data_IF_517708151421
#
_entry.id   IF_517708151421
#
_cell.length_a   1.000
_cell.length_b   1.000
_cell.length_c   1.000
_cell.angle_alpha   90.00
_cell.angle_beta   90.00
_cell.angle_gamma   90.00
#
_symmetry.space_group_name_H-M   'P 1'
#
loop_
_entity.id
_entity.type
_entity.pdbx_description
1 polymer ?
#
# COMPACT_ATOMS: atom_id res chain seq x y z
N UNK A 1 53.57 43.53 -3.94
CA UNK A 1 54.20 43.10 -2.96
C UNK A 1 54.60 43.73 -2.34
N UNK A 2 54.88 44.25 -1.25
CA UNK A 2 55.90 44.54 0.08
C UNK A 2 57.09 43.85 0.44
N UNK A 3 58.27 43.88 -0.19
CA UNK A 3 59.23 42.94 0.33
C UNK A 3 59.52 43.38 1.75
N UNK A 4 58.89 42.48 2.54
CA UNK A 4 59.52 43.03 4.14
C UNK A 4 60.69 41.91 4.35
N UNK A 5 62.19 42.69 4.30
CA UNK A 5 63.07 42.27 4.70
C UNK A 5 63.14 42.22 6.52
N UNK A 6 62.87 41.10 6.51
CA UNK A 6 62.74 40.48 8.22
C UNK A 6 64.10 39.57 8.50
N UNK A 7 64.77 40.33 9.44
CA UNK A 7 65.92 39.16 9.51
C UNK A 7 67.34 39.42 9.48
N UNK A 8 67.64 41.00 8.90
CA UNK A 8 69.48 41.37 8.56
C UNK A 8 69.94 41.88 9.79
N UNK A 9 69.72 41.78 11.00
CA UNK A 9 70.28 42.27 11.65
C UNK A 9 70.44 41.47 13.49
N UNK A 10 69.61 40.15 13.60
CA UNK A 10 70.03 39.13 14.90
C UNK A 10 70.04 38.10 13.86
N UNK A 11 70.24 37.47 12.64
CA UNK A 11 70.57 36.14 12.82
C UNK A 11 69.58 34.99 12.32
N UNK A 12 68.08 35.67 12.87
CA UNK A 12 67.45 34.42 13.50
C UNK A 12 66.03 34.88 12.48
N UNK A 13 65.95 33.57 11.71
CA UNK A 13 64.28 33.69 10.39
C UNK A 13 63.34 33.95 11.57
N UNK A 14 62.58 35.01 12.05
CA UNK A 14 61.71 35.10 12.56
C UNK A 14 60.33 34.73 11.76
N UNK A 15 60.36 34.67 10.44
CA UNK A 15 59.52 34.38 9.88
C UNK A 15 59.27 32.27 9.56
N UNK A 16 60.03 32.11 9.85
CA UNK A 16 60.70 30.78 10.10
C UNK A 16 59.98 29.91 11.57
N UNK A 17 60.39 30.84 12.22
CA UNK A 17 60.35 30.60 13.53
C UNK A 17 58.67 30.75 14.22
N UNK A 18 58.10 31.89 13.51
CA UNK A 18 56.57 32.01 13.60
C UNK A 18 55.90 31.10 12.78
N UNK A 19 56.43 30.50 11.46
CA UNK A 19 55.35 29.68 11.03
C UNK A 19 55.78 28.02 11.50
N UNK A 20 56.57 27.49 11.87
CA UNK A 20 56.53 26.56 12.99
C UNK A 20 56.31 26.99 13.91
N UNK A 21 55.92 27.55 14.67
CA UNK A 21 54.76 28.00 16.08
C UNK A 21 53.57 27.61 15.72
N UNK A 22 52.92 28.24 14.43
CA UNK A 22 52.06 28.29 13.38
C UNK A 22 51.37 26.37 13.53
N UNK A 23 52.51 25.97 12.64
CA UNK A 23 52.05 24.64 11.93
C UNK A 23 51.74 23.82 13.50
N UNK A 24 52.76 23.89 14.30
CA UNK A 24 52.78 23.15 16.00
C UNK A 24 51.01 23.52 16.16
N UNK A 25 50.33 24.71 16.34
CA UNK A 25 49.00 25.07 16.60
C UNK A 25 48.25 24.20 15.60
N UNK A 26 48.79 24.32 14.37
CA UNK A 26 47.06 23.41 13.30
C UNK A 26 47.42 22.32 13.51
N UNK A 27 48.59 21.45 14.12
CA UNK A 27 48.86 20.34 13.85
C UNK A 27 47.59 19.97 15.25
N UNK A 28 47.58 20.76 16.32
CA UNK A 28 46.58 20.69 17.67
C UNK A 28 45.36 20.43 17.02
N UNK A 29 44.71 21.61 16.29
CA UNK A 29 43.50 22.17 15.50
C UNK A 29 43.67 21.03 14.94
N UNK A 30 43.99 20.14 13.47
CA UNK A 30 43.78 19.22 12.92
C UNK A 30 43.69 17.99 13.62
N UNK A 31 44.46 17.57 15.06
CA UNK A 31 43.93 16.35 15.79
C UNK A 31 42.56 16.59 16.08
N UNK A 32 41.88 17.75 16.32
CA UNK A 32 40.81 17.44 17.70
C UNK A 32 39.88 17.46 15.97
N UNK A 33 40.17 18.19 14.94
CA UNK A 33 39.07 18.34 13.90
C UNK A 33 38.69 16.59 13.36
N UNK A 34 40.06 15.79 13.16
CA UNK A 34 40.19 14.57 12.88
C UNK A 34 39.12 13.75 13.68
N UNK A 35 39.51 14.02 15.34
CA UNK A 35 38.94 13.04 16.10
C UNK A 35 37.05 13.78 15.83
N UNK A 36 36.84 14.96 15.86
CA UNK A 36 35.44 14.96 15.51
C UNK A 36 35.03 14.02 14.39
N UNK A 37 35.50 14.71 12.73
CA UNK A 37 34.92 13.77 11.91
C UNK A 37 34.97 12.06 12.05
N UNK A 38 35.82 11.60 12.92
CA UNK A 38 35.90 10.57 13.26
C UNK A 38 34.61 9.66 14.03
N UNK A 39 34.06 10.93 15.00
CA UNK A 39 32.87 10.45 16.12
C UNK A 39 31.58 10.83 15.02
N UNK A 40 31.61 11.81 13.47
CA UNK A 40 30.71 11.77 13.01
C UNK A 40 30.25 10.59 12.26
N UNK A 41 31.55 10.25 11.59
CA UNK A 41 31.66 8.66 10.70
C UNK A 41 31.12 7.88 11.46
N UNK A 42 31.25 7.47 12.79
CA UNK A 42 31.27 6.78 13.64
C UNK A 42 29.33 6.72 13.99
N UNK A 43 29.02 7.98 14.27
CA UNK A 43 27.64 8.11 14.56
C UNK A 43 26.84 7.56 13.30
N UNK A 44 27.10 8.09 12.01
CA UNK A 44 26.54 8.27 10.35
C UNK A 44 26.15 6.27 10.31
N UNK A 45 27.45 5.70 10.85
CA UNK A 45 27.61 4.24 10.60
C UNK A 45 26.48 3.52 12.01
N UNK A 46 26.52 4.09 12.96
CA UNK A 46 25.62 3.53 14.17
C UNK A 46 23.78 4.18 13.59
N UNK A 47 23.48 5.02 12.36
CA UNK A 47 22.35 5.55 11.99
C UNK A 47 21.91 4.59 10.84
N UNK A 48 23.11 4.13 10.25
CA UNK A 48 22.71 3.54 9.17
C UNK A 48 22.42 1.78 9.74
N UNK A 49 23.38 1.67 10.38
CA UNK A 49 22.88 0.39 10.86
C UNK A 49 21.81 -0.02 11.59
N UNK A 50 21.15 0.80 12.82
CA UNK A 50 19.85 1.63 13.16
C UNK A 50 19.01 1.50 11.98
N UNK A 51 18.57 2.53 10.79
CA UNK A 51 17.97 1.98 10.06
C UNK A 51 17.78 0.80 9.72
N UNK A 52 19.07 -0.33 9.47
CA UNK A 52 18.61 -1.26 8.50
C UNK A 52 17.98 -2.51 9.94
N UNK A 53 18.31 -2.19 11.13
CA UNK A 53 17.57 -2.96 12.37
C UNK A 53 15.73 -2.54 12.29
N UNK A 54 15.86 -0.80 12.27
CA UNK A 54 14.60 -0.88 12.58
C UNK A 54 13.63 -1.34 11.22
N UNK A 55 14.19 -1.03 10.05
CA UNK A 55 13.66 -1.51 8.92
C UNK A 55 13.20 -3.34 9.09
N UNK A 56 14.13 -4.60 9.69
CA UNK A 56 14.27 -5.75 9.53
C UNK A 56 12.93 -5.98 10.81
N UNK A 57 12.61 -5.31 11.43
CA UNK A 57 12.00 -5.40 12.86
C UNK A 57 10.26 -5.00 11.85
N UNK A 58 9.92 -3.40 11.03
CA UNK A 58 8.98 -3.06 10.68
C UNK A 58 8.74 -3.61 9.57
N UNK A 59 9.32 -4.37 8.62
CA UNK A 59 9.05 -4.71 7.68
C UNK A 59 8.84 -6.41 7.67
N UNK A 60 9.34 -7.00 7.97
CA UNK A 60 10.11 -8.72 8.65
C UNK A 60 8.97 -8.73 9.91
N UNK A 61 9.38 -8.71 11.12
CA UNK A 61 9.15 -8.76 12.32
C UNK A 61 8.02 -9.03 12.34
N UNK A 62 7.66 -7.56 12.81
CA UNK A 62 6.14 -7.29 12.81
C UNK A 62 5.18 -7.53 12.53
N UNK A 63 5.33 -8.31 11.14
CA UNK A 63 4.07 -8.60 10.45
C UNK A 63 3.96 -10.10 10.81
N UNK A 64 5.35 -11.05 11.13
CA UNK A 64 5.24 -12.36 11.79
C UNK A 64 5.17 -12.62 12.95
N UNK A 65 4.35 -11.60 13.77
CA UNK A 65 3.86 -11.44 15.05
C UNK A 65 2.56 -11.67 14.83
N UNK A 66 1.71 -11.70 14.22
CA UNK A 66 0.40 -11.72 13.86
C UNK A 66 -0.12 -13.22 13.17
N UNK A 67 -1.12 -13.78 13.64
CA UNK A 67 -1.48 -15.37 13.25
C UNK A 67 -2.01 -15.22 11.72
N UNK A 68 -2.41 -13.66 11.30
CA UNK A 68 -2.34 -13.68 10.13
C UNK A 68 -1.20 -14.06 9.25
N UNK A 69 -0.22 -14.01 9.61
CA UNK A 69 1.12 -13.99 8.48
C UNK A 69 1.37 -15.77 8.31
N UNK A 70 0.35 -16.91 9.01
CA UNK A 70 0.64 -18.06 9.30
C UNK A 70 -0.78 -18.94 8.75
N UNK A 71 -1.80 -17.75 8.22
CA UNK A 71 -2.97 -18.34 7.98
C UNK A 71 -3.57 -17.87 6.65
N UNK A 72 -2.40 -17.15 5.73
CA UNK A 72 -2.80 -16.75 4.09
C UNK A 72 -3.35 -18.06 3.74
N UNK A 73 -4.39 -17.77 2.59
CA UNK A 73 -4.94 -18.85 1.98
C UNK A 73 -4.58 -18.45 0.27
N UNK A 74 -4.74 -19.64 -0.29
CA UNK A 74 -4.07 -19.75 -1.68
C UNK A 74 -5.47 -20.11 -2.14
N UNK A 75 -5.80 -19.32 -3.51
CA UNK A 75 -7.79 -19.82 -3.74
C UNK A 75 -7.27 -20.10 -5.15
N UNK A 76 -8.17 -21.07 -5.80
CA UNK A 76 -7.92 -21.21 -7.31
C UNK A 76 -9.48 -21.36 -7.95
N UNK A 77 -9.62 -20.73 -8.85
CA UNK A 77 -10.89 -20.62 -9.42
C UNK A 77 -10.67 -22.05 -10.88
N UNK A 78 -11.94 -22.67 -10.97
CA UNK A 78 -11.47 -23.18 -12.52
C UNK A 78 -11.97 -22.15 -13.46
N UNK A 79 -12.46 -21.27 -13.24
CA UNK A 79 -13.25 -20.32 -13.94
C UNK A 79 -13.05 -18.70 -13.69
N UNK A 80 -11.86 -18.17 -13.69
CA UNK A 80 -12.01 -16.77 -13.45
C UNK A 80 -12.62 -15.55 -13.87
N UNK A 81 -12.74 -15.74 -15.01
CA UNK A 81 -13.67 -14.51 -15.92
C UNK A 81 -15.01 -14.75 -15.26
N UNK A 82 -15.56 -15.62 -14.66
CA UNK A 82 -16.94 -16.18 -13.96
C UNK A 82 -16.79 -15.59 -12.58
N UNK A 83 -16.05 -16.71 -11.72
CA UNK A 83 -16.31 -16.61 -10.35
C UNK A 83 -14.99 -16.33 -9.79
N UNK A 84 -14.14 -15.11 -9.44
CA UNK A 84 -13.21 -14.89 -8.91
C UNK A 84 -13.12 -15.23 -7.28
N UNK A 85 -12.02 -15.86 -6.45
CA UNK A 85 -11.79 -16.00 -5.05
C UNK A 85 -11.00 -15.71 -4.38
N UNK A 86 -10.88 -14.99 -3.33
CA UNK A 86 -9.65 -14.61 -2.41
C UNK A 86 -9.88 -14.78 -1.24
N UNK A 87 -9.43 -15.72 -0.23
CA UNK A 87 -9.49 -16.38 0.85
C UNK A 87 -9.02 -15.41 1.66
N UNK A 88 -9.90 -15.14 3.13
CA UNK A 88 -9.39 -14.35 4.40
C UNK A 88 -8.87 -15.54 4.96
N UNK A 89 -7.65 -15.29 6.31
CA UNK A 89 -6.90 -15.85 7.29
C UNK A 89 -8.01 -17.08 8.06
N UNK A 90 -9.52 -16.89 8.37
CA UNK A 90 -10.11 -17.50 8.67
C UNK A 90 -11.13 -18.49 8.04
N UNK A 91 -10.54 -17.87 6.82
CA UNK A 91 -11.76 -19.41 5.82
C UNK A 91 -11.01 -20.64 5.89
N UNK A 92 -11.88 -21.46 5.69
CA UNK A 92 -11.99 -22.88 5.75
C UNK A 92 -10.91 -23.77 4.88
N UNK A 93 -10.05 -24.45 4.96
CA UNK A 93 -9.37 -25.42 3.65
C UNK A 93 -10.66 -26.14 3.34
N UNK A 94 -11.03 -26.02 1.66
CA UNK A 94 -11.64 -27.03 1.07
C UNK A 94 -12.29 -26.54 -0.63
N UNK A 95 -12.90 -27.21 -1.14
CA UNK A 95 -12.86 -26.77 -3.18
C UNK A 95 -14.93 -27.01 -2.45
N UNK A 96 -15.19 -25.56 -2.82
CA UNK A 96 -16.43 -24.97 -2.83
C UNK A 96 -17.17 -25.13 -4.58
N UNK A 97 -18.51 -25.23 -4.70
CA UNK A 97 -18.51 -25.67 -6.05
C UNK A 97 -19.57 -24.06 -6.00
N UNK A 98 -19.63 -23.41 -7.37
CA UNK A 98 -20.22 -21.65 -7.37
C UNK A 98 -21.10 -21.86 -8.88
N UNK A 99 -22.50 -21.87 -8.66
CA UNK A 99 -23.40 -21.55 -10.08
C UNK A 99 -23.84 -19.87 -9.73
N UNK A 100 -23.66 -19.17 -10.81
CA UNK A 100 -24.23 -17.71 -10.84
C UNK A 100 -25.28 -17.68 -12.09
N UNK A 101 -26.64 -17.30 -11.40
CA UNK A 101 -27.65 -16.97 -12.24
C UNK A 101 -27.34 -15.92 -12.87
N UNK A 102 -27.05 -14.62 -12.03
CA UNK A 102 -27.51 -13.05 -12.19
C UNK A 102 -26.00 -12.69 -11.35
N UNK A 103 -25.42 -12.05 -12.52
CA UNK A 103 -24.80 -10.59 -11.77
C UNK A 103 -25.56 -9.90 -11.27
N UNK A 104 -24.53 -8.28 -10.39
CA UNK A 104 -25.94 -7.40 -10.02
C UNK A 104 -25.18 -6.25 -11.08
N UNK A 105 -26.16 -5.72 -11.17
CA UNK A 105 -26.16 -4.14 -12.22
C UNK A 105 -26.62 -2.92 -11.48
N UNK A 106 -26.16 -1.96 -11.67
CA UNK A 106 -26.90 -0.65 -11.31
C UNK A 106 -27.17 -0.58 -12.58
N UNK A 107 -28.69 0.50 -12.09
CA UNK A 107 -29.43 1.11 -12.81
C UNK A 107 -28.56 2.05 -14.01
N UNK A 108 -29.00 2.42 -14.99
CA UNK A 108 -28.59 3.59 -16.05
C UNK A 108 -29.47 4.21 -16.51
N UNK A 109 -30.28 5.15 -16.86
CA UNK A 109 -30.83 5.75 -17.95
C UNK A 109 -29.20 6.51 -19.11
N UNK A 110 -29.79 6.06 -20.36
CA UNK A 110 -28.95 7.21 -21.77
C UNK A 110 -30.18 7.94 -21.64
N UNK A 111 -30.20 8.94 -21.93
CA UNK A 111 -31.72 9.77 -22.07
C UNK A 111 -31.58 10.61 -23.84
N UNK A 112 -32.81 10.27 -24.42
CA UNK A 112 -32.84 10.97 -25.79
C UNK A 112 -31.91 11.85 -26.23
N UNK A 113 -31.41 11.58 -27.41
CA UNK A 113 -31.03 13.38 -28.01
C UNK A 113 -31.98 14.33 -27.96
N UNK A 114 -31.55 15.59 -27.14
CA UNK A 114 -32.43 16.45 -26.95
C UNK A 114 -32.26 17.40 -28.71
N UNK A 115 -33.44 17.49 -29.67
CA UNK A 115 -32.88 18.17 -30.54
C UNK A 115 -34.09 19.71 -30.35
N UNK A 116 -35.06 19.63 -29.63
CA UNK A 116 -35.61 20.74 -29.86
C UNK A 116 -35.10 21.91 -28.81
N UNK A 117 -33.90 21.91 -28.28
CA UNK A 117 -33.69 23.37 -27.88
C UNK A 117 -32.20 23.29 -28.41
N UNK A 118 -32.34 24.91 -28.77
CA UNK A 118 -31.04 25.18 -28.84
C UNK A 118 -30.08 25.23 -28.33
N UNK A 119 -28.73 25.19 -28.39
CA UNK A 119 -27.46 25.27 -27.59
C UNK A 119 -27.57 24.33 -26.01
N UNK A 120 -28.38 23.41 -25.98
CA UNK A 120 -28.57 22.32 -25.21
C UNK A 120 -27.75 22.08 -24.07
N UNK A 121 -27.46 22.94 -23.13
CA UNK A 121 -26.44 23.14 -21.93
C UNK A 121 -26.44 23.05 -20.62
N UNK A 122 -25.70 22.80 -19.41
CA UNK A 122 -25.66 23.24 -18.32
C UNK A 122 -26.64 24.34 -17.76
N UNK A 123 -26.50 25.10 -18.63
CA UNK A 123 -27.14 26.98 -18.13
C UNK A 123 -28.72 26.89 -18.64
N UNK A 124 -28.82 25.92 -19.53
CA UNK A 124 -30.27 25.75 -20.25
C UNK A 124 -31.61 25.87 -18.63
N UNK A 125 -32.34 27.05 -19.04
CA UNK A 125 -33.02 27.08 -17.85
C UNK A 125 -34.60 26.17 -17.86
N UNK A 126 -34.62 25.58 -16.85
CA UNK A 126 -35.73 24.02 -17.09
C UNK A 126 -36.91 24.75 -17.23
N UNK A 127 -37.66 26.15 -16.87
CA UNK A 127 -38.92 26.43 -17.26
C UNK A 127 -39.15 26.79 -18.63
N UNK A 128 -37.81 27.14 -19.56
CA UNK A 128 -38.10 26.95 -20.86
C UNK A 128 -37.79 25.75 -21.63
N UNK A 129 -37.70 24.52 -20.78
CA UNK A 129 -37.87 22.98 -21.07
C UNK A 129 -38.66 22.73 -20.36
N UNK A 130 -40.22 22.82 -20.61
CA UNK A 130 -41.18 22.13 -20.34
C UNK A 130 -41.68 22.17 -18.68
N UNK A 131 -40.64 22.47 -17.84
CA UNK A 131 -40.81 22.52 -16.38
C UNK A 131 -41.90 23.62 -15.98
N UNK A 132 -43.11 23.79 -14.93
CA UNK A 132 -43.46 24.69 -14.64
C UNK A 132 -43.02 25.52 -13.41
N UNK A 133 -43.17 26.50 -13.62
CA UNK A 133 -42.63 27.74 -11.99
C UNK A 133 -43.48 26.76 -10.74
N UNK A 134 -42.73 26.78 -9.77
CA UNK A 134 -42.79 26.21 -8.53
C UNK A 134 -43.10 24.46 -8.56
N UNK A 135 -42.90 23.83 -9.91
CA UNK A 135 -42.50 22.17 -9.86
C UNK A 135 -41.87 21.45 -9.12
N UNK A 136 -41.95 20.75 -8.36
CA UNK A 136 -40.88 19.50 -7.88
C UNK A 136 -40.43 18.62 -8.28
N UNK A 137 -39.49 18.60 -8.46
CA UNK A 137 -38.87 17.15 -9.18
C UNK A 137 -37.72 16.38 -7.98
N UNK A 138 -38.15 15.31 -7.46
CA UNK A 138 -38.27 14.23 -6.68
C UNK A 138 -37.18 13.44 -7.35
N UNK A 139 -35.66 13.05 -7.00
CA UNK A 139 -35.05 12.29 -6.64
C UNK A 139 -35.05 11.05 -5.81
N UNK A 140 -35.34 10.11 -5.83
CA UNK A 140 -35.01 8.82 -4.99
C UNK A 140 -34.55 7.69 -5.22
N UNK A 141 -34.06 7.57 -4.30
CA UNK A 141 -32.53 6.47 -4.14
C UNK A 141 -32.58 5.57 -3.02
N UNK A 142 -33.03 4.28 -2.71
CA UNK A 142 -33.42 3.47 -2.32
C UNK A 142 -34.23 4.39 -1.06
N UNK A 143 -34.30 4.26 0.33
CA UNK A 143 -34.48 5.33 1.12
C UNK A 143 -34.70 6.88 1.51
N UNK A 144 -33.86 6.98 0.66
CA UNK A 144 -33.15 8.96 0.67
C UNK A 144 -34.10 9.27 -0.67
N UNK A 145 -33.91 10.59 -0.48
CA UNK A 145 -34.99 11.43 -1.25
C UNK A 145 -34.39 12.80 -1.22
N UNK A 146 -34.52 13.40 -2.65
CA UNK A 146 -34.01 14.70 -2.61
C UNK A 146 -34.87 15.44 -3.83
N UNK A 147 -35.69 16.88 -3.61
CA UNK A 147 -36.31 17.48 -3.99
C UNK A 147 -35.75 19.03 -4.74
N UNK A 148 -35.80 19.21 -5.65
CA UNK A 148 -35.43 20.08 -6.62
C UNK A 148 -36.86 21.01 -6.67
N UNK A 149 -37.30 22.10 -6.42
CA UNK A 149 -37.76 23.26 -6.65
C UNK A 149 -37.35 24.66 -7.80
N UNK A 150 -38.43 24.20 -9.03
CA UNK A 150 -38.04 24.99 -10.06
C UNK A 150 -38.38 26.57 -9.70
N UNK A 151 -37.32 27.17 -10.32
CA UNK A 151 -37.58 28.59 -10.35
C UNK A 151 -37.53 29.20 -11.22
N UNK A 152 -37.64 30.38 -11.82
CA UNK A 152 -37.31 31.30 -13.18
C UNK A 152 -35.97 30.64 -13.09
N UNK A 153 -34.72 30.82 -12.86
CA UNK A 153 -33.50 30.72 -13.05
C UNK A 153 -32.89 29.15 -13.15
N UNK A 154 -33.67 28.40 -12.33
CA UNK A 154 -33.07 27.32 -12.30
C UNK A 154 -32.88 26.02 -13.57
N UNK A 155 -31.70 25.71 -13.44
CA UNK A 155 -30.76 24.98 -14.94
C UNK A 155 -30.90 23.20 -14.85
N UNK A 156 -30.60 23.47 -16.24
CA UNK A 156 -30.27 21.72 -16.14
C UNK A 156 -29.01 21.54 -15.41
N UNK A 157 -28.06 22.21 -14.87
CA UNK A 157 -27.34 22.16 -14.25
C UNK A 157 -27.60 22.04 -12.50
N UNK A 158 -28.27 22.68 -12.49
CA UNK A 158 -29.01 22.27 -10.91
C UNK A 158 -29.60 21.17 -10.75
N UNK A 159 -30.22 20.97 -12.08
CA UNK A 159 -30.95 19.32 -12.02
C UNK A 159 -29.71 18.58 -11.76
N UNK A 160 -28.84 18.16 -12.58
CA UNK A 160 -27.89 17.06 -12.54
C UNK A 160 -26.70 17.48 -11.18
N UNK A 161 -26.88 18.49 -10.43
CA UNK A 161 -26.74 18.39 -8.91
C UNK A 161 -27.38 18.45 -8.03
N UNK A 162 -29.08 18.38 -8.33
CA UNK A 162 -29.56 17.75 -7.24
C UNK A 162 -29.21 16.20 -7.37
N UNK A 163 -29.48 15.66 -9.01
CA UNK A 163 -29.51 13.93 -8.98
C UNK A 163 -28.32 13.68 -7.98
N UNK A 164 -26.87 14.62 -8.37
CA UNK A 164 -25.73 13.81 -7.52
C UNK A 164 -25.97 14.05 -5.69
N UNK A 165 -26.66 14.97 -5.27
CA UNK A 165 -27.43 14.97 -3.74
C UNK A 165 -27.61 13.86 -3.48
N UNK A 166 -28.87 13.50 -4.51
CA UNK A 166 -29.85 12.44 -4.16
C UNK A 166 -29.26 10.71 -4.19
N UNK A 167 -27.70 11.05 -4.66
CA UNK A 167 -26.91 9.51 -4.81
C UNK A 167 -26.92 9.03 -6.47
N UNK A 168 -27.38 9.81 -6.87
CA UNK A 168 -27.32 9.51 -8.24
C UNK A 168 -25.89 10.22 -9.51
N UNK A 169 -25.46 9.42 -9.69
CA UNK A 169 -24.30 9.74 -10.98
C UNK A 169 -24.93 10.63 -12.22
N UNK A 170 -24.97 11.82 -12.50
CA UNK A 170 -25.35 12.74 -13.39
C UNK A 170 -24.55 13.26 -14.44
N UNK A 171 -24.64 13.30 -15.33
CA UNK A 171 -23.70 14.37 -16.27
C UNK A 171 -24.14 14.71 -17.79
N UNK A 172 -24.03 15.51 -18.43
CA UNK A 172 -24.67 15.96 -19.90
C UNK A 172 -23.40 16.22 -20.66
N UNK A 173 -23.51 15.51 -21.62
CA UNK A 173 -22.64 15.23 -22.98
C UNK A 173 -23.54 16.67 -23.61
N UNK A 174 -22.62 17.69 -23.93
CA UNK A 174 -23.56 18.92 -24.88
C UNK A 174 -23.43 19.06 -26.41
N UNK A 175 -22.05 17.83 -26.46
CA UNK A 175 -21.88 17.47 -28.28
C UNK A 175 -22.62 16.59 -28.55
N UNK A 176 -23.34 15.84 -27.69
CA UNK A 176 -24.32 14.41 -27.97
C UNK A 176 -25.70 15.09 -27.65
N UNK A 177 -25.66 16.18 -26.84
CA UNK A 177 -27.20 16.84 -26.17
C UNK A 177 -27.48 15.78 -25.24
N UNK A 178 -27.44 14.46 -24.66
CA UNK A 178 -28.64 13.42 -24.10
C UNK A 178 -27.55 13.70 -22.75
N UNK A 179 -28.33 13.63 -21.52
CA UNK A 179 -28.28 13.48 -20.18
C UNK A 179 -27.94 11.89 -19.48
N UNK A 180 -27.31 11.69 -19.08
CA UNK A 180 -26.77 10.29 -18.13
C UNK A 180 -26.81 9.94 -17.22
N UNK A 181 -27.84 8.95 -16.60
CA UNK A 181 -27.88 8.96 -15.11
C UNK A 181 -27.27 7.30 -14.69
N UNK A 182 -26.96 7.54 -13.63
CA UNK A 182 -26.82 6.05 -13.11
C UNK A 182 -26.53 5.77 -11.81
N UNK A 183 -27.24 4.37 -11.13
CA UNK A 183 -26.81 4.47 -9.44
C UNK A 183 -25.58 4.52 -9.59
N UNK A 184 -24.89 5.14 -8.39
CA UNK A 184 -23.38 4.77 -7.51
C UNK A 184 -23.18 3.06 -7.57
N UNK A 185 -24.22 2.15 -7.11
CA UNK A 185 -24.26 0.88 -6.89
C UNK A 185 -24.75 0.20 -7.29
N UNK A 186 -24.66 -1.03 -7.75
CA UNK A 186 -25.22 -1.93 -8.20
C UNK A 186 -26.45 -2.60 -6.98
N UNK A 187 -27.58 -3.37 -7.59
CA UNK A 187 -28.30 -3.97 -6.61
C UNK A 187 -29.70 -3.02 -6.86
N UNK A 188 -31.04 -3.98 -6.45
CA UNK A 188 -32.30 -3.42 -6.65
C UNK A 188 -32.42 -2.35 -5.64
N UNK A 189 -31.70 -2.25 -4.36
CA UNK A 189 -31.77 -1.36 -3.56
C UNK A 189 -31.09 0.11 -3.61
N UNK A 190 -30.55 0.15 -4.48
CA UNK A 190 -29.95 1.25 -5.13
C UNK A 190 -30.40 2.22 -6.72
N UNK A 191 -31.47 1.25 -6.89
CA UNK A 191 -32.63 1.80 -7.89
C UNK A 191 -32.98 3.53 -7.54
N UNK A 192 -32.65 3.77 -8.62
CA UNK A 192 -33.08 5.25 -8.57
C UNK A 192 -34.52 5.62 -9.47
N UNK A 193 -35.24 6.39 -8.67
CA UNK A 193 -36.43 7.31 -9.52
C UNK A 193 -36.61 8.72 -9.25
N UNK A 194 -36.65 9.07 -10.49
CA UNK A 194 -37.29 10.46 -11.12
C UNK A 194 -38.16 10.80 -11.33
N UNK A 195 -38.87 11.52 -10.45
CA UNK A 195 -40.65 12.11 -10.55
C UNK A 195 -40.58 13.91 -10.38
N UNK A 196 -41.22 13.78 -11.24
CA UNK A 196 -41.97 15.35 -11.45
C UNK A 196 -43.65 15.66 -10.65
N UNK A 197 -44.02 17.18 -10.43
CA UNK A 197 -45.00 17.20 -9.05
C UNK A 197 -45.68 17.47 -10.40
N UNK A 198 -45.73 17.30 -11.76
CA UNK A 198 -46.64 18.37 -12.71
C UNK A 198 -47.96 18.56 -12.69
N UNK A 199 -48.77 20.26 -12.25
CA UNK A 199 -49.61 20.49 -12.03
C UNK A 199 -50.73 20.46 -13.26
N UNK A 200 -50.20 19.99 -14.25
CA UNK A 200 -51.40 20.23 -15.43
C UNK A 200 -50.31 18.84 -16.42
N UNK A 201 -51.63 18.05 -16.62
CA UNK A 201 -51.28 16.64 -17.29
C UNK A 201 -51.36 16.74 -18.75
N UNK A 202 -51.85 18.32 -19.16
CA UNK A 202 -52.35 17.83 -20.79
C UNK A 202 -50.96 19.02 -21.55
N UNK A 203 -49.69 19.18 -20.65
CA UNK A 203 -48.55 19.86 -21.32
C UNK A 203 -47.42 18.48 -21.19
N UNK A 204 -46.64 18.75 -22.30
CA UNK A 204 -45.41 18.03 -22.46
C UNK A 204 -44.17 17.71 -21.10
N UNK A 205 -43.96 16.40 -20.46
CA UNK A 205 -43.41 16.49 -19.37
C UNK A 205 -42.27 17.40 -19.51
N UNK A 206 -41.90 17.97 -18.44
CA UNK A 206 -40.29 18.27 -18.32
C UNK A 206 -39.14 17.67 -18.64
N UNK A 207 -39.16 16.18 -17.72
CA UNK A 207 -38.25 14.80 -18.09
C UNK A 207 -38.63 14.20 -19.38
N UNK A 208 -39.53 14.33 -20.05
CA UNK A 208 -39.73 14.47 -21.83
C UNK A 208 -39.10 15.21 -22.60
N UNK A 209 -39.13 16.12 -22.04
CA UNK A 209 -37.96 17.28 -22.82
C UNK A 209 -36.81 17.67 -22.68
N UNK A 210 -35.88 17.06 -21.68
CA UNK A 210 -34.96 16.70 -21.29
C UNK A 210 -34.26 15.51 -21.82
N UNK A 211 -35.32 14.47 -22.74
CA UNK A 211 -34.90 13.14 -23.11
C UNK A 211 -34.80 12.36 -22.37
N UNK A 212 -35.20 12.20 -20.99
CA UNK A 212 -35.12 11.46 -19.33
C UNK A 212 -36.18 10.66 -19.62
N UNK A 213 -37.46 10.89 -20.14
CA UNK A 213 -38.69 10.23 -20.74
C UNK A 213 -39.35 9.96 -22.21
N UNK A 214 -39.98 8.76 -22.50
CA UNK A 214 -40.76 9.24 -23.63
C UNK A 214 -39.85 8.34 -24.97
N UNK A 215 -39.81 8.38 -26.37
CA UNK A 215 -38.96 7.71 -27.14
C UNK A 215 -37.66 7.95 -26.86
N UNK A 216 -37.00 6.83 -27.48
CA UNK A 216 -35.40 7.31 -27.63
C UNK A 216 -34.53 6.96 -26.52
N UNK A 217 -35.13 6.75 -25.17
CA UNK A 217 -34.22 6.87 -23.68
C UNK A 217 -33.97 5.05 -23.90
N UNK A 218 -32.44 5.20 -23.47
CA UNK A 218 -32.29 3.54 -23.15
C UNK A 218 -32.29 3.47 -21.46
N UNK A 219 -32.69 2.45 -20.91
CA UNK A 219 -33.21 2.04 -19.52
C UNK A 219 -32.28 0.70 -18.99
N UNK A 220 -31.80 0.30 -18.49
CA UNK A 220 -30.62 -0.68 -18.03
C UNK A 220 -31.24 -0.34 -16.27
N UNK A 221 -31.92 -1.52 -15.56
CA UNK A 221 -32.53 -1.77 -14.51
C UNK A 221 -31.43 -2.09 -13.88
N UNK A 222 -31.37 -2.02 -12.74
CA UNK A 222 -30.63 -2.44 -11.41
C UNK A 222 -31.19 -3.78 -11.47
N UNK A 223 -30.01 -4.55 -11.00
CA UNK A 223 -30.45 -5.92 -10.36
C UNK A 223 -29.63 -6.41 -9.40
N UNK A 224 -29.75 -7.62 -8.26
CA UNK A 224 -28.93 -8.26 -7.21
C UNK A 224 -28.78 -9.41 -8.17
N UNK A 225 -27.15 -9.25 -7.32
CA UNK A 225 -26.72 -10.64 -7.68
C UNK A 225 -27.18 -12.16 -7.70
N UNK A 226 -27.37 -13.13 -8.23
CA UNK A 226 -27.79 -14.44 -7.33
C UNK A 226 -27.08 -15.57 -7.75
N UNK A 227 -26.65 -16.32 -6.91
CA UNK A 227 -25.70 -17.41 -7.26
C UNK A 227 -25.94 -18.29 -5.64
N UNK A 228 -25.32 -19.73 -6.07
CA UNK A 228 -25.39 -20.73 -5.01
C UNK A 228 -24.04 -20.98 -4.89
N UNK A 229 -23.80 -20.85 -3.43
CA UNK A 229 -22.09 -21.62 -3.00
C UNK A 229 -22.87 -23.00 -2.41
N UNK A 230 -22.34 -24.05 -2.56
CA UNK A 230 -22.41 -25.72 -2.41
C UNK A 230 -24.13 -25.85 -1.90
N UNK A 231 -24.91 -25.47 -3.11
CA UNK A 231 -26.05 -25.14 -3.09
C UNK A 231 -26.97 -24.64 -2.12
N UNK A 232 -26.68 -23.48 -1.88
CA UNK A 232 -27.24 -22.31 -1.00
C UNK A 232 -27.11 -21.34 -1.93
N UNK A 233 -28.79 -20.56 -2.08
CA UNK A 233 -28.36 -19.82 -2.51
C UNK A 233 -28.66 -18.27 -2.20
N UNK A 234 -27.98 -17.64 -2.53
CA UNK A 234 -27.64 -15.89 -2.24
C UNK A 234 -27.94 -14.86 -2.98
N UNK A 235 -28.74 -13.96 -2.54
CA UNK A 235 -29.38 -13.02 -3.30
C UNK A 235 -28.61 -11.41 -2.81
N UNK A 236 -28.27 -10.93 -3.39
CA UNK A 236 -27.14 -9.64 -3.10
C UNK A 236 -27.03 -8.51 -3.56
N UNK A 237 -26.94 -7.38 -3.12
CA UNK A 237 -26.94 -6.12 -4.25
C UNK A 237 -25.65 -5.67 -4.88
N UNK A 238 -24.71 -6.57 -4.40
CA UNK A 238 -23.23 -6.40 -5.16
C UNK A 238 -22.33 -7.77 -5.65
N UNK A 239 -21.56 -7.88 -6.51
CA UNK A 239 -20.74 -9.21 -7.12
C UNK A 239 -19.69 -9.52 -6.20
N UNK A 240 -19.30 -8.88 -5.25
CA UNK A 240 -18.61 -9.07 -4.32
C UNK A 240 -19.05 -9.35 -3.10
N UNK A 241 -18.63 -10.59 -2.54
CA UNK A 241 -19.62 -10.85 -1.04
C UNK A 241 -18.61 -11.67 -0.01
N UNK A 242 -18.43 -11.49 0.93
CA UNK A 242 -17.61 -12.93 1.75
C UNK A 242 -18.90 -13.81 2.38
N UNK A 243 -18.39 -15.18 1.88
CA UNK A 243 -19.03 -16.18 2.55
C UNK A 243 -18.27 -17.23 2.90
N UNK A 244 -18.34 -17.47 4.77
CA UNK A 244 -17.13 -18.44 5.23
C UNK A 244 -15.65 -17.79 5.15
N UNK A 245 -15.54 -16.69 4.90
CA UNK A 245 -14.37 -16.13 5.15
C UNK A 245 -13.89 -16.35 3.60
N UNK A 246 -14.53 -16.60 2.76
CA UNK A 246 -14.41 -16.45 0.85
C UNK A 246 -14.44 -15.36 0.56
N UNK A 247 -13.68 -14.27 0.14
CA UNK A 247 -14.56 -13.08 -0.67
C UNK A 247 -14.76 -13.51 -2.53
N UNK A 248 -15.59 -14.05 -2.76
CA UNK A 248 -16.55 -14.61 -3.74
C UNK A 248 -16.96 -13.42 -4.58
N UNK A 249 -16.39 -12.60 -5.57
CA UNK A 249 -16.67 -11.56 -6.60
C UNK A 249 -17.03 -12.34 -7.83
N UNK A 250 -18.36 -12.36 -8.26
CA UNK A 250 -18.81 -12.83 -9.80
C UNK A 250 -18.96 -11.52 -10.59
N UNK A 251 -18.42 -12.15 -12.05
CA UNK A 251 -18.24 -11.09 -13.21
C UNK A 251 -19.39 -12.00 -13.96
N UNK A 252 -19.98 -13.14 -14.28
CA UNK A 252 -20.31 -14.12 -15.08
C UNK A 252 -21.83 -14.79 -14.84
N UNK A 253 -21.90 -15.53 -15.72
CA UNK A 253 -23.20 -16.21 -14.87
C UNK A 253 -22.99 -17.60 -15.54
N UNK A 254 -23.37 -18.61 -14.81
CA UNK A 254 -23.18 -20.12 -15.31
C UNK A 254 -23.88 -21.01 -16.35
N UNK A 255 -23.58 -21.63 -17.20
CA UNK A 255 -25.12 -22.50 -17.64
C UNK A 255 -25.90 -23.62 -16.81
N UNK A 256 -27.07 -22.96 -17.73
CA UNK A 256 -27.73 -24.51 -16.59
C UNK A 256 -28.24 -24.20 -15.06
N UNK A 257 -28.26 -22.65 -14.57
CA UNK A 257 -28.50 -22.90 -13.13
C UNK A 257 -29.40 -23.73 -12.40
N UNK A 258 -30.74 -23.18 -13.40
CA UNK A 258 -32.16 -23.94 -12.82
C UNK A 258 -32.14 -25.60 -12.86
N UNK A 259 -30.98 -26.39 -13.33
CA UNK A 259 -30.57 -27.72 -13.42
C UNK A 259 -30.16 -27.95 -11.73
N UNK A 260 -30.05 -27.29 -10.98
CA UNK A 260 -29.19 -26.87 -9.58
C UNK A 260 -28.09 -27.73 -9.89
N UNK A 261 -28.20 -28.58 -8.70
CA UNK A 261 -26.62 -29.61 -8.71
C UNK A 261 -26.08 -30.38 -10.22
N UNK A 262 -26.89 -30.60 -11.06
CA UNK A 262 -26.55 -30.99 -12.39
C UNK A 262 -26.53 -29.83 -13.55
N UNK A 263 -26.42 -28.74 -12.98
CA UNK A 263 -26.14 -26.85 -13.81
C UNK A 263 -24.44 -26.95 -13.67
N UNK A 264 -24.32 -26.34 -14.99
CA UNK A 264 -22.82 -25.86 -14.47
C UNK A 264 -22.23 -25.34 -13.55
N UNK A 265 -21.24 -25.75 -12.93
CA UNK A 265 -20.51 -24.87 -11.86
C UNK A 265 -18.88 -24.41 -11.99
N UNK A 266 -18.38 -23.17 -11.29
CA UNK A 266 -17.14 -23.03 -10.99
C UNK A 266 -16.85 -23.39 -10.25
N UNK A 267 -16.08 -24.64 -9.86
CA UNK A 267 -14.80 -24.93 -8.75
C UNK A 267 -14.10 -23.61 -8.55
N UNK A 268 -14.24 -23.50 -6.75
CA UNK A 268 -12.81 -22.60 -6.12
C UNK A 268 -12.17 -23.76 -4.95
N UNK A 269 -11.28 -23.05 -5.00
CA UNK A 269 -10.80 -23.84 -3.85
C UNK A 269 -10.01 -22.99 -2.40
N UNK A 270 -10.03 -23.20 -1.70
CA UNK A 270 -9.18 -22.58 -0.99
C UNK A 270 -8.32 -23.55 0.04
N UNK A 271 -6.67 -22.79 0.43
CA UNK A 271 -5.95 -24.02 0.74
C UNK A 271 -5.19 -22.90 1.57
N UNK A 272 -4.27 -23.58 2.76
CA UNK A 272 -3.60 -22.76 3.20
C UNK A 272 -1.99 -22.87 2.55
N UNK A 273 -1.66 -21.60 2.31
CA UNK A 273 -0.51 -21.24 1.64
C UNK A 273 0.80 -21.10 2.76
N UNK A 274 1.00 -22.49 2.48
CA UNK A 274 2.34 -22.96 3.13
C UNK A 274 3.39 -21.89 2.56
N UNK A 275 3.56 -21.91 0.86
CA UNK A 275 3.96 -21.31 0.13
C UNK A 275 4.84 -19.88 0.45
N UNK A 276 3.69 -19.08 0.75
CA UNK A 276 3.78 -17.95 1.35
C UNK A 276 4.61 -17.72 2.67
N UNK A 277 3.57 -18.68 3.77
CA UNK A 277 4.42 -18.63 4.95
C UNK A 277 5.89 -18.64 4.72
N UNK A 278 6.14 -19.65 4.06
CA UNK A 278 7.85 -20.05 4.01
C UNK A 278 8.65 -19.23 3.54
N UNK A 279 8.18 -18.38 1.94
CA UNK A 279 8.66 -17.37 1.70
C UNK A 279 9.27 -16.27 2.53
N UNK A 280 7.92 -15.78 3.47
CA UNK A 280 7.82 -15.00 4.07
C UNK A 280 9.04 -14.94 5.31
N UNK A 281 8.86 -16.17 6.02
CA UNK A 281 10.19 -17.00 6.75
C UNK A 281 11.65 -16.54 6.39
N UNK A 282 11.28 -17.51 5.14
CA UNK A 282 13.00 -17.53 4.43
C UNK A 282 13.58 -16.02 4.06
N UNK A 283 12.62 -15.05 3.77
CA UNK A 283 12.99 -13.59 3.25
C UNK A 283 12.90 -13.05 4.64
N UNK A 284 12.31 -12.97 5.96
CA UNK A 284 13.37 -12.70 7.32
C UNK A 284 14.71 -13.10 7.43
N UNK A 285 14.98 -14.45 7.17
CA UNK A 285 16.71 -15.13 7.47
C UNK A 285 17.17 -14.42 6.58
N UNK A 286 17.06 -14.06 5.49
CA UNK A 286 17.73 -13.76 4.57
C UNK A 286 18.54 -12.01 4.86
N UNK A 287 17.24 -11.51 5.08
CA UNK A 287 17.63 -10.15 5.43
C UNK A 287 17.97 -10.06 7.26
N UNK A 288 17.79 -10.77 8.36
CA UNK A 288 18.28 -11.32 9.32
C UNK A 288 19.87 -11.28 8.76
N UNK A 289 20.23 -12.62 8.26
CA UNK A 289 21.32 -13.12 7.74
C UNK A 289 22.42 -11.66 7.34
N UNK A 290 21.67 -11.02 6.07
CA UNK A 290 22.40 -9.69 5.92
C UNK A 290 23.32 -8.57 6.54
N UNK A 291 21.95 -8.34 7.50
CA UNK A 291 22.60 -7.74 8.57
C UNK A 291 23.78 -8.06 9.42
N UNK A 292 23.39 -9.38 9.76
CA UNK A 292 24.38 -10.12 11.16
C UNK A 292 25.80 -9.85 10.11
N UNK A 293 25.68 -10.46 8.56
CA UNK A 293 27.38 -10.28 8.21
C UNK A 293 27.93 -9.00 8.18
N UNK A 294 27.27 -8.19 7.93
CA UNK A 294 27.98 -6.34 7.61
C UNK A 294 28.01 -6.14 9.13
N UNK A 295 27.18 -6.22 10.17
CA UNK A 295 27.77 -6.06 11.24
C UNK A 295 29.06 -6.95 11.97
N UNK A 296 29.31 -8.07 11.27
CA UNK A 296 30.64 -9.10 11.94
C UNK A 296 31.67 -8.43 11.04
N UNK A 297 31.85 -8.24 9.81
CA UNK A 297 32.60 -7.49 9.02
C UNK A 297 32.71 -5.99 9.75
N UNK A 298 32.15 -5.20 10.76
CA UNK A 298 32.35 -4.21 11.19
C UNK A 298 32.60 -4.51 12.40
N UNK A 299 32.43 -5.25 13.13
CA UNK A 299 33.22 -5.80 14.46
C UNK A 299 34.33 -6.46 14.21
N UNK A 300 34.49 -7.38 13.15
CA UNK A 300 35.98 -8.01 13.27
C UNK A 300 36.90 -7.29 11.76
N UNK A 301 36.53 -5.79 11.86
CA UNK A 301 37.52 -5.10 10.66
C UNK A 301 38.87 -4.81 10.96
N UNK A 302 39.86 -4.79 10.01
CA UNK A 302 41.02 -4.55 10.73
C UNK A 302 41.15 -3.14 10.88
N UNK A 303 42.08 -3.14 11.42
CA UNK A 303 42.97 -1.98 12.31
C UNK A 303 43.14 -0.63 11.44
N UNK A 304 42.36 0.17 11.18
CA UNK A 304 43.26 1.48 10.60
C UNK A 304 44.10 2.63 11.51
N UNK A 305 45.18 1.76 12.26
CA UNK A 305 46.53 2.15 13.12
C UNK A 305 47.09 3.10 11.97
N UNK A 306 47.44 4.17 12.38
CA UNK A 306 48.33 5.16 11.47
C UNK A 306 47.31 6.10 10.54
N UNK A 307 45.94 5.57 10.32
CA UNK A 307 45.27 6.45 9.49
C UNK A 307 44.52 7.63 10.42
N UNK A 308 44.48 8.83 9.87
CA UNK A 308 43.42 10.27 10.41
C UNK A 308 42.68 10.33 9.49
N UNK A 309 41.64 11.35 9.51
CA UNK A 309 41.50 11.90 8.58
C UNK A 309 41.84 12.80 8.25
N UNK A 310 41.81 13.15 6.60
CA UNK A 310 43.11 13.69 5.59
C UNK A 310 42.47 15.74 5.75
N UNK A 311 43.27 16.14 6.36
CA UNK A 311 42.84 17.89 6.03
C UNK A 311 42.42 18.19 4.84
N UNK A 312 42.12 19.48 4.17
CA UNK A 312 41.41 20.02 3.46
C UNK A 312 43.04 19.77 2.54
N UNK A 313 44.03 20.34 2.78
CA UNK A 313 45.60 20.61 2.09
C UNK A 313 45.85 18.86 1.76
N UNK A 314 46.00 17.96 2.07
CA UNK A 314 46.28 16.82 2.28
C UNK A 314 45.46 16.35 1.15
N UNK A 315 44.03 16.67 1.37
CA UNK A 315 42.95 15.80 0.07
C UNK A 315 43.35 16.51 -1.59
N UNK A 316 43.63 17.84 -1.43
CA UNK A 316 44.47 18.29 -2.69
C UNK A 316 45.49 18.11 -3.19
N UNK A 317 46.86 17.18 -2.49
CA UNK A 317 47.82 16.71 -2.71
C UNK A 317 47.82 14.96 -3.58
N UNK A 318 46.15 14.50 -3.21
CA UNK A 318 45.73 13.50 -3.39
C UNK A 318 45.13 13.44 -4.54
N UNK A 319 44.93 11.93 -5.50
CA UNK A 319 43.42 11.35 -5.99
C UNK A 319 42.52 11.48 -5.61
N UNK A 320 41.22 11.81 -5.93
CA UNK A 320 40.17 11.31 -5.51
C UNK A 320 40.12 10.21 -4.92
N UNK A 321 40.11 9.04 -5.65
CA UNK A 321 40.51 7.76 -5.72
C UNK A 321 41.14 6.89 -4.45
N UNK A 322 42.16 8.09 -4.24
CA UNK A 322 43.41 7.38 -3.00
C UNK A 322 42.75 8.20 -1.66
N UNK A 323 41.66 9.83 -2.11
CA UNK A 323 41.44 10.07 -0.53
C UNK A 323 40.16 8.94 -0.21
N UNK A 324 39.29 8.46 -1.28
CA UNK A 324 38.10 7.47 -0.92
C UNK A 324 38.52 6.36 -0.24
N UNK A 325 39.73 5.64 -0.88
CA UNK A 325 40.34 4.40 -0.14
C UNK A 325 40.73 4.70 1.23
N UNK A 326 41.42 5.96 1.21
CA UNK A 326 41.77 6.34 2.84
C UNK A 326 40.73 6.53 3.59
N UNK A 327 39.92 6.97 3.51
CA UNK A 327 38.82 7.33 4.13
C UNK A 327 38.37 6.27 4.68
N UNK A 328 37.85 5.30 3.72
CA UNK A 328 37.29 4.32 3.54
C UNK A 328 38.14 3.11 4.62
N UNK A 329 39.19 2.90 4.47
CA UNK A 329 39.80 2.52 5.63
C UNK A 329 39.72 2.46 7.24
N UNK A 330 39.51 3.77 7.21
CA UNK A 330 39.25 4.46 8.54
C UNK A 330 37.61 4.21 8.95
N UNK A 331 36.77 4.28 7.88
CA UNK A 331 35.22 4.07 8.40
C UNK A 331 34.99 2.35 8.50
N UNK A 332 35.58 1.63 8.07
CA UNK A 332 35.22 0.64 7.66
C UNK A 332 35.74 -0.02 9.25
N UNK A 333 36.64 0.73 9.59
CA UNK A 333 37.28 -0.07 11.05
C UNK A 333 36.79 1.22 12.14
N UNK A 334 35.90 1.74 11.90
CA UNK A 334 35.28 2.80 13.11
C UNK A 334 34.49 1.82 13.92
N UNK A 335 33.82 0.59 13.83
CA UNK A 335 33.04 -0.29 14.98
C UNK A 335 33.97 -1.37 15.82
N UNK A 336 35.39 -1.37 15.02
CA UNK A 336 36.13 -2.59 15.14
C UNK A 336 36.17 -2.42 16.67
N UNK A 337 35.71 -3.99 17.28
CA UNK A 337 35.39 -4.16 18.46
C UNK A 337 34.35 -3.17 19.47
N UNK A 338 33.81 -2.69 18.72
CA UNK A 338 32.63 -1.61 19.31
C UNK A 338 32.05 -2.60 20.55
N UNK A 339 32.00 -2.01 21.68
CA UNK A 339 31.20 -2.95 22.46
C UNK A 339 29.76 -2.93 22.40
N UNK A 340 29.16 -1.83 22.22
CA UNK A 340 27.34 -1.80 21.60
C UNK A 340 27.29 -2.51 20.93
N UNK A 341 28.35 -2.82 19.66
CA UNK A 341 28.13 -3.50 18.54
C UNK A 341 28.29 -5.13 18.72
N UNK A 342 29.15 -5.18 19.41
CA UNK A 342 29.16 -6.89 20.31
C UNK A 342 28.11 -6.99 20.95
N UNK A 343 27.61 -6.15 21.71
CA UNK A 343 26.10 -6.95 22.59
C UNK A 343 25.01 -6.93 21.94
N UNK A 344 25.02 -6.46 20.50
CA UNK A 344 23.54 -6.25 19.93
C UNK A 344 23.79 -7.48 18.65
N UNK A 345 25.18 -7.66 18.69
CA UNK A 345 25.26 -8.88 17.72
C UNK A 345 24.98 -9.97 18.60
N UNK A 346 25.66 -10.37 19.81
CA UNK A 346 25.19 -11.61 20.78
C UNK A 346 23.79 -11.74 20.87
N UNK A 347 23.12 -10.53 21.30
CA UNK A 347 21.58 -10.30 21.49
C UNK A 347 20.75 -11.21 20.44
N UNK A 348 21.19 -10.48 19.29
CA UNK A 348 20.65 -10.90 17.95
C UNK A 348 20.77 -12.42 17.93
N UNK A 349 22.05 -12.64 18.37
CA UNK A 349 22.43 -14.99 18.16
C UNK A 349 21.28 -15.48 19.44
N UNK A 350 21.20 -15.03 20.62
CA UNK A 350 20.88 -15.50 21.70
C UNK A 350 19.16 -15.44 20.97
N UNK A 351 18.72 -14.20 20.91
CA UNK A 351 17.44 -14.25 20.42
C UNK A 351 16.67 -15.33 19.76
N UNK A 352 17.51 -15.75 18.38
CA UNK A 352 17.66 -16.78 17.38
C UNK A 352 17.61 -18.51 17.83
N UNK A 353 18.65 -17.85 19.01
CA UNK A 353 18.99 -19.41 20.03
C UNK A 353 17.85 -19.72 20.91
N UNK A 354 17.03 -19.11 21.37
CA UNK A 354 15.96 -19.39 22.40
C UNK A 354 14.71 -19.80 22.04
N UNK A 355 14.59 -20.76 23.17
CA UNK A 355 13.24 -21.37 22.85
C UNK A 355 12.23 -21.14 23.71
N UNK A 356 10.65 -21.54 23.00
CA UNK A 356 9.44 -21.05 23.77
C UNK A 356 8.87 -22.36 24.04
N UNK A 357 8.25 -22.14 25.22
CA UNK A 357 7.50 -22.90 25.63
C UNK A 357 6.39 -22.74 25.00
N UNK A 358 5.23 -23.79 24.88
CA UNK A 358 3.85 -23.82 23.70
C UNK A 358 3.16 -24.70 24.61
N UNK A 359 1.73 -24.41 25.48
CA UNK A 359 0.97 -25.55 25.80
C UNK A 359 1.54 -25.46 27.45
N UNK A 360 1.94 -24.66 28.09
CA UNK A 360 2.74 -24.64 29.18
C UNK A 360 0.69 -23.83 30.26
N UNK A 361 0.68 -24.46 31.11
CA UNK A 361 -0.22 -23.87 32.38
C UNK A 361 0.29 -22.41 32.64
N UNK A 362 -0.81 -21.88 33.21
CA UNK A 362 -0.97 -20.41 34.28
C UNK A 362 0.72 -20.68 35.08
N UNK A 363 1.11 -21.79 35.84
CA UNK A 363 2.23 -21.61 36.41
C UNK A 363 3.84 -22.08 35.39
N UNK A 364 3.12 -22.01 34.06
CA UNK A 364 4.37 -22.53 33.76
C UNK A 364 4.85 -23.74 33.48
N UNK A 365 4.39 -25.15 33.93
CA UNK A 365 4.55 -26.34 33.90
C UNK A 365 3.56 -26.80 32.70
N UNK A 366 4.55 -28.15 32.35
CA UNK A 366 3.72 -29.10 31.08
C UNK A 366 4.09 -28.06 29.94
N UNK A 367 3.69 -28.24 28.50
CA UNK A 367 4.37 -28.18 27.42
C UNK A 367 5.35 -28.38 27.06
N UNK A 368 5.55 -27.76 25.47
CA UNK A 368 7.03 -28.61 24.67
C UNK A 368 7.56 -27.09 24.52
N UNK A 369 8.81 -27.88 24.46
CA UNK A 369 9.43 -26.85 24.20
C UNK A 369 9.97 -26.46 22.38
N UNK A 370 9.91 -25.48 22.00
CA UNK A 370 10.14 -25.11 20.29
C UNK A 370 11.42 -23.98 20.30
N UNK A 371 12.43 -24.42 19.25
CA UNK A 371 13.48 -23.59 18.78
C UNK A 371 12.83 -23.20 17.34
N UNK A 372 13.78 -22.13 16.91
CA UNK A 372 13.82 -22.16 15.45
C UNK A 372 14.75 -23.25 15.15
N UNK A 373 15.30 -24.00 16.04
CA UNK A 373 15.93 -25.15 14.98
C UNK A 373 14.95 -26.44 14.94
N UNK A 374 13.98 -26.90 15.67
CA UNK A 374 12.61 -27.99 15.58
C UNK A 374 11.86 -27.26 14.42
N UNK A 375 12.04 -26.28 13.61
CA UNK A 375 11.36 -26.26 12.48
C UNK A 375 12.73 -26.09 11.65
N UNK A 376 13.75 -26.89 11.52
CA UNK A 376 14.92 -27.10 10.27
C UNK A 376 15.60 -25.96 10.68
N UNK A 377 15.83 -24.85 10.96
CA UNK A 377 16.57 -23.01 11.00
C UNK A 377 17.41 -23.51 12.31
N UNK A 378 18.66 -23.65 11.49
CA UNK A 378 20.23 -23.95 12.54
C UNK A 378 21.16 -22.84 12.37
N UNK A 379 22.14 -23.00 13.14
CA UNK A 379 23.62 -21.61 12.83
C UNK A 379 24.41 -23.12 11.74
N UNK A 380 25.07 -22.80 11.11
CA UNK A 380 25.96 -23.57 10.68
C UNK A 380 26.92 -24.17 11.51
N UNK A 381 27.70 -25.06 11.49
CA UNK A 381 28.64 -26.11 12.34
C UNK A 381 30.31 -24.86 11.65
N UNK A 382 30.08 -24.55 10.82
CA UNK A 382 31.25 -23.71 10.58
C UNK A 382 31.24 -22.08 11.33
N UNK A 383 32.10 -22.16 11.86
CA UNK A 383 32.50 -21.04 13.14
C UNK A 383 32.95 -19.71 12.36
N UNK A 384 33.13 -20.08 10.89
CA UNK A 384 33.44 -18.39 10.12
C UNK A 384 32.27 -17.94 9.81
N UNK A 385 31.15 -18.89 10.03
CA UNK A 385 29.65 -17.94 9.54
C UNK A 385 29.22 -17.27 10.65
N UNK A 386 29.93 -16.73 12.04
CA UNK A 386 30.00 -16.11 12.98
C UNK A 386 28.10 -16.22 12.87
N UNK A 387 27.58 -17.25 12.97
CA UNK A 387 25.85 -17.47 13.55
C UNK A 387 24.98 -17.08 12.38
N UNK A 388 25.22 -17.09 11.11
CA UNK A 388 24.65 -17.28 10.57
C UNK A 388 23.55 -18.05 10.03
N UNK A 389 22.37 -17.61 9.71
CA UNK A 389 21.28 -18.87 9.91
C UNK A 389 20.73 -19.08 8.27
N UNK A 390 20.68 -20.87 8.62
CA UNK A 390 20.24 -21.85 7.12
C UNK A 390 19.12 -22.48 7.52
N UNK A 391 18.45 -22.63 6.50
CA UNK A 391 16.58 -23.50 6.61
C UNK A 391 17.62 -24.90 6.05
N UNK A 392 17.29 -26.21 6.78
CA UNK A 392 17.87 -27.42 5.65
C UNK A 392 16.44 -28.10 5.71
#
# INVERSE_FOLDING_TARGET
>A
MPIRLSGINSGTDTDAMIKKIMDAQRTRLNKVEGKKTKLEWKQEKWKELNTKLYSLYTNKISALRFSSAYTTKKTSSTNEGVVKVTGEPSASDGAHKIQVKQVATSQSVTGAKVTDIEDFGKDSVLTDNGFELGEEITFKVGDKEHTLEVNGDTTVGDFLNAAKKAGINASLDTKQQRIYLSSKESGLANAFEIKESKNDVSMTSGLEKLGLSGSGVTKLDAKNAIFRVDGTEYETATNTNTINGLNITVSGTTADYDLGDAGKSVSVSATTDVDSVYNNFKGFIKEYNSILKEMNELYYAGSSRGYSPLTADQKKDMSEKDVENWEKKIKDSLLRRDEKLGNVLNGMREAMQTSVKVGADSNGEGGTKYSLASFGVMTSSDYKEKGLLHIF
#
